data_IF_566471841843
#
_entry.id   IF_566471841843
#
_cell.length_a   1.000
_cell.length_b   1.000
_cell.length_c   1.000
_cell.angle_alpha   90.00
_cell.angle_beta   90.00
_cell.angle_gamma   90.00
#
_symmetry.space_group_name_H-M   'P 1'
#
loop_
_entity.id
_entity.type
_entity.pdbx_description
1 polymer ?
#
# COMPACT_ATOMS: atom_id res chain seq x y z
N UNK A 1 -30.83 -13.16 27.97
CA UNK A 1 -31.00 -13.29 29.46
C UNK A 1 -32.06 -14.40 29.66
N UNK A 2 -33.16 -14.74 29.01
CA UNK A 2 -34.04 -15.73 28.73
C UNK A 2 -32.97 -16.88 28.54
N UNK A 3 -32.27 -16.99 27.31
CA UNK A 3 -31.50 -18.00 27.07
C UNK A 3 -30.60 -18.97 28.07
N UNK A 4 -29.79 -18.15 28.37
CA UNK A 4 -29.08 -18.40 29.64
C UNK A 4 -29.90 -19.05 30.53
N UNK A 5 -31.08 -18.43 31.00
CA UNK A 5 -31.85 -18.92 31.83
C UNK A 5 -32.76 -20.60 31.63
N UNK A 6 -32.73 -20.36 30.26
CA UNK A 6 -33.26 -22.00 29.49
C UNK A 6 -31.86 -22.94 29.38
N UNK A 7 -31.12 -22.54 29.02
CA UNK A 7 -29.57 -23.16 29.34
C UNK A 7 -29.60 -24.11 30.88
N UNK A 8 -29.66 -23.49 32.12
CA UNK A 8 -29.59 -23.59 33.22
C UNK A 8 -30.76 -24.57 33.43
N UNK A 9 -31.98 -24.70 32.76
CA UNK A 9 -33.42 -25.06 32.77
C UNK A 9 -32.92 -26.42 32.16
N UNK A 10 -32.40 -26.47 31.25
CA UNK A 10 -32.40 -27.83 30.70
C UNK A 10 -31.67 -29.05 31.24
N UNK A 11 -30.63 -28.38 32.06
CA UNK A 11 -29.66 -29.04 33.06
C UNK A 11 -29.99 -29.16 34.64
N UNK A 12 -30.74 -28.81 35.10
CA UNK A 12 -31.32 -28.55 36.78
C UNK A 12 -32.40 -29.68 36.14
N UNK A 13 -33.45 -28.97 35.52
CA UNK A 13 -34.40 -29.87 35.70
C UNK A 13 -34.27 -31.24 35.88
N UNK A 14 -33.44 -32.26 34.88
CA UNK A 14 -33.69 -33.30 35.02
C UNK A 14 -32.91 -33.68 36.44
N UNK A 15 -32.28 -33.49 36.98
CA UNK A 15 -31.77 -33.63 38.55
C UNK A 15 -32.82 -33.29 39.47
N UNK A 16 -33.87 -32.09 39.14
CA UNK A 16 -34.83 -31.95 40.51
C UNK A 16 -35.65 -33.26 40.25
N UNK A 17 -35.90 -33.35 38.96
CA UNK A 17 -36.87 -34.66 38.79
C UNK A 17 -36.61 -36.21 39.34
N UNK A 18 -35.08 -36.01 38.98
CA UNK A 18 -34.94 -37.37 39.13
C UNK A 18 -34.53 -37.25 40.93
N UNK A 19 -34.42 -36.17 41.65
CA UNK A 19 -34.40 -36.41 43.30
C UNK A 19 -36.00 -36.38 43.69
N UNK A 20 -37.02 -35.83 42.95
CA UNK A 20 -38.73 -36.09 43.21
C UNK A 20 -38.97 -37.17 42.95
N UNK A 21 -38.12 -37.50 42.02
CA UNK A 21 -38.90 -39.12 41.76
C UNK A 21 -38.35 -39.96 42.75
N UNK A 22 -37.13 -40.19 43.05
CA UNK A 22 -37.20 -41.24 44.51
C UNK A 22 -37.51 -40.56 45.57
N UNK A 23 -37.51 -38.82 46.13
CA UNK A 23 -38.42 -38.77 46.74
C UNK A 23 -40.01 -39.64 47.18
N UNK A 24 -40.48 -39.80 46.21
CA UNK A 24 -41.38 -40.39 45.77
C UNK A 24 -42.03 -41.73 45.24
N UNK A 25 -40.48 -42.03 44.98
CA UNK A 25 -40.49 -43.88 45.33
C UNK A 25 -40.32 -44.19 46.95
N UNK A 26 -40.10 -43.42 47.53
CA UNK A 26 -39.59 -44.07 48.89
C UNK A 26 -40.97 -44.00 49.39
N UNK A 27 -41.84 -43.65 48.98
CA UNK A 27 -43.13 -43.10 50.29
C UNK A 27 -44.37 -43.85 49.98
N UNK A 28 -44.80 -44.89 50.71
CA UNK A 28 -45.61 -46.25 50.79
C UNK A 28 -46.82 -46.15 49.55
N UNK A 29 -46.92 -47.42 48.64
CA UNK A 29 -48.11 -46.96 47.75
C UNK A 29 -49.58 -47.35 47.89
N UNK A 30 -50.15 -46.61 48.82
CA UNK A 30 -51.19 -47.18 49.16
C UNK A 30 -52.44 -45.84 49.20
N UNK A 31 -52.01 -44.91 48.92
CA UNK A 31 -53.53 -43.82 48.79
C UNK A 31 -53.23 -43.13 47.55
N UNK A 32 -54.76 -42.90 47.08
CA UNK A 32 -55.08 -42.06 45.61
C UNK A 32 -54.15 -41.18 44.93
N UNK A 33 -53.47 -40.83 46.26
CA UNK A 33 -52.89 -39.53 46.27
C UNK A 33 -51.33 -39.60 45.03
N UNK A 34 -50.34 -40.79 45.08
CA UNK A 34 -49.72 -41.27 44.36
C UNK A 34 -50.12 -41.40 42.71
N UNK A 35 -51.12 -41.81 42.40
CA UNK A 35 -51.65 -41.67 40.90
C UNK A 35 -51.87 -40.63 40.96
N UNK A 36 -52.22 -39.89 41.60
CA UNK A 36 -52.31 -38.43 41.02
C UNK A 36 -50.66 -37.67 40.50
N UNK A 37 -49.71 -38.09 41.75
CA UNK A 37 -48.39 -37.28 41.43
C UNK A 37 -47.53 -37.68 40.58
N UNK A 38 -47.96 -39.35 39.96
CA UNK A 38 -47.45 -40.03 39.05
C UNK A 38 -47.75 -39.04 37.39
N UNK A 39 -49.32 -39.03 37.87
CA UNK A 39 -49.68 -38.53 36.60
C UNK A 39 -49.30 -36.88 35.89
N UNK A 40 -48.99 -36.41 37.04
CA UNK A 40 -48.78 -35.13 37.24
C UNK A 40 -46.88 -34.89 36.47
N UNK A 41 -46.08 -35.67 37.18
CA UNK A 41 -45.21 -35.83 36.63
C UNK A 41 -45.10 -36.16 35.52
N UNK A 42 -45.93 -37.31 34.39
CA UNK A 42 -46.07 -37.60 33.47
C UNK A 42 -46.19 -36.21 32.43
N UNK A 43 -46.89 -35.53 32.77
CA UNK A 43 -47.80 -34.23 32.19
C UNK A 43 -46.91 -33.32 32.01
N UNK A 44 -45.97 -33.30 32.88
CA UNK A 44 -44.33 -32.58 33.29
C UNK A 44 -43.62 -32.31 32.25
N UNK A 45 -43.46 -34.19 32.77
CA UNK A 45 -42.37 -34.50 31.38
C UNK A 45 -42.87 -34.26 30.09
N UNK A 46 -44.24 -34.61 29.59
CA UNK A 46 -44.49 -34.13 28.11
C UNK A 46 -44.44 -32.90 27.65
N UNK A 47 -44.67 -31.86 28.86
CA UNK A 47 -44.70 -30.57 28.75
C UNK A 47 -43.47 -29.86 28.19
N UNK A 48 -42.64 -30.25 29.08
CA UNK A 48 -40.92 -29.69 28.69
C UNK A 48 -40.40 -30.30 27.68
N UNK A 49 -41.01 -32.07 27.27
CA UNK A 49 -40.44 -32.34 26.30
C UNK A 49 -40.94 -31.27 24.63
N UNK A 50 -41.95 -31.00 25.02
CA UNK A 50 -42.52 -29.93 24.21
C UNK A 50 -42.07 -28.43 23.73
N UNK A 51 -41.93 -28.09 24.90
CA UNK A 51 -40.78 -26.89 25.02
C UNK A 51 -39.35 -27.30 24.30
N UNK A 52 -39.06 -28.26 24.90
CA UNK A 52 -37.50 -28.16 24.29
C UNK A 52 -37.41 -28.79 22.90
N UNK A 53 -38.66 -29.23 21.99
CA UNK A 53 -38.68 -29.55 20.92
C UNK A 53 -39.00 -28.27 20.21
N UNK A 54 -39.68 -26.97 20.70
CA UNK A 54 -40.16 -25.74 19.97
C UNK A 54 -38.44 -24.92 19.83
N UNK A 55 -37.87 -25.16 21.25
CA UNK A 55 -36.89 -24.48 20.98
C UNK A 55 -36.05 -24.91 19.84
N UNK A 56 -35.61 -26.05 20.26
CA UNK A 56 -34.67 -26.79 18.68
C UNK A 56 -35.40 -26.14 17.01
N UNK A 57 -36.37 -26.30 17.31
CA UNK A 57 -37.42 -25.76 15.80
C UNK A 57 -36.75 -24.39 15.96
N UNK A 58 -37.03 -23.82 16.70
CA UNK A 58 -36.57 -22.09 16.18
C UNK A 58 -34.90 -21.93 16.20
N UNK A 59 -33.77 -22.51 16.54
CA UNK A 59 -32.81 -22.70 16.55
C UNK A 59 -32.61 -23.25 15.03
N UNK A 60 -33.39 -24.38 14.73
CA UNK A 60 -32.82 -24.70 13.42
C UNK A 60 -33.21 -23.71 12.08
N UNK A 61 -34.80 -23.05 12.25
CA UNK A 61 -34.52 -22.26 11.66
C UNK A 61 -33.55 -20.30 11.43
N UNK A 62 -33.16 -20.46 12.60
CA UNK A 62 -32.13 -19.29 12.91
C UNK A 62 -30.77 -20.00 11.89
N UNK A 63 -29.96 -20.60 12.68
CA UNK A 63 -29.21 -21.31 11.59
C UNK A 63 -29.26 -21.33 10.02
N UNK A 64 -30.31 -21.91 9.77
CA UNK A 64 -30.85 -22.31 8.49
C UNK A 64 -30.47 -20.50 7.63
N UNK A 65 -31.18 -19.62 8.59
CA UNK A 65 -31.13 -18.35 7.98
C UNK A 65 -29.44 -17.68 7.89
N UNK A 66 -28.57 -17.85 9.22
CA UNK A 66 -27.28 -17.54 8.71
C UNK A 66 -26.59 -17.99 7.96
N UNK A 67 -26.63 -19.76 8.12
CA UNK A 67 -25.98 -20.82 6.65
C UNK A 67 -25.95 -20.08 5.38
N UNK A 68 -27.69 -19.87 5.20
CA UNK A 68 -28.02 -19.15 3.78
C UNK A 68 -27.61 -17.98 3.65
N UNK A 69 -27.06 -16.87 4.65
CA UNK A 69 -26.76 -15.81 4.89
C UNK A 69 -25.45 -15.83 4.31
N UNK A 70 -24.35 -16.52 5.03
CA UNK A 70 -22.97 -17.04 5.00
C UNK A 70 -22.90 -17.42 3.22
N UNK A 71 -23.83 -18.19 2.99
CA UNK A 71 -23.51 -18.25 1.45
C UNK A 71 -23.73 -17.79 0.37
N UNK A 72 -24.75 -16.98 0.73
CA UNK A 72 -24.83 -15.45 -0.06
C UNK A 72 -23.65 -14.65 -0.16
N UNK A 73 -23.06 -14.29 0.95
CA UNK A 73 -21.58 -13.38 1.38
C UNK A 73 -20.59 -14.10 0.76
N UNK A 74 -20.59 -15.32 0.94
CA UNK A 74 -19.59 -16.22 -0.09
C UNK A 74 -19.58 -16.16 -1.20
N UNK A 75 -20.98 -15.94 -2.50
CA UNK A 75 -21.21 -15.77 -3.35
C UNK A 75 -20.58 -14.47 -4.13
N UNK A 76 -20.73 -13.71 -3.21
CA UNK A 76 -20.87 -12.19 -3.19
C UNK A 76 -19.04 -11.99 -3.45
N UNK A 77 -18.23 -12.49 -2.53
CA UNK A 77 -17.01 -12.40 -2.43
C UNK A 77 -16.76 -13.49 -3.44
N UNK A 78 -16.59 -14.25 -3.63
CA UNK A 78 -16.23 -14.80 -4.95
C UNK A 78 -16.47 -14.50 -6.49
N UNK A 79 -17.49 -13.48 -6.94
CA UNK A 79 -17.80 -12.67 -7.81
C UNK A 79 -16.99 -11.02 -8.36
N UNK A 80 -16.54 -10.87 -6.66
CA UNK A 80 -15.72 -9.87 -6.65
C UNK A 80 -14.02 -10.42 -6.92
N UNK A 81 -13.89 -11.21 -6.57
CA UNK A 81 -12.49 -11.76 -6.50
C UNK A 81 -12.47 -12.45 -8.27
N UNK A 82 -13.35 -12.94 -8.87
CA UNK A 82 -13.52 -13.15 -10.96
C UNK A 82 -13.05 -11.67 -11.29
N UNK A 83 -14.19 -10.43 -10.76
CA UNK A 83 -14.27 -9.20 -11.30
C UNK A 83 -12.50 -8.94 -11.36
N UNK A 84 -12.24 -8.93 -10.32
CA UNK A 84 -10.94 -8.23 -9.94
C UNK A 84 -9.68 -8.96 -10.61
N UNK A 85 -9.95 -10.56 -11.00
CA UNK A 85 -9.01 -11.21 -11.76
C UNK A 85 -8.91 -10.88 -13.21
N UNK A 86 -10.61 -10.34 -13.48
CA UNK A 86 -10.56 -9.82 -15.39
C UNK A 86 -10.14 -8.78 -15.30
N UNK A 87 -10.59 -7.66 -14.27
CA UNK A 87 -9.61 -6.62 -14.41
C UNK A 87 -7.71 -6.20 -14.40
N UNK A 88 -7.63 -6.94 -13.71
CA UNK A 88 -5.94 -7.38 -13.52
C UNK A 88 -5.65 -8.11 -14.61
N UNK A 89 -6.31 -8.71 -15.30
CA UNK A 89 -5.63 -9.19 -16.73
C UNK A 89 -5.90 -8.04 -17.86
N UNK A 90 -6.82 -7.60 -17.90
CA UNK A 90 -7.24 -6.66 -18.77
C UNK A 90 -5.84 -5.23 -18.56
N UNK A 91 -5.78 -4.58 -17.38
CA UNK A 91 -4.71 -4.34 -16.84
C UNK A 91 -3.16 -4.31 -17.15
N UNK A 92 -2.90 -5.51 -17.34
CA UNK A 92 -1.35 -6.10 -17.91
C UNK A 92 -1.53 -6.63 -19.31
N UNK A 93 -2.79 -6.73 -19.85
CA UNK A 93 -3.09 -6.42 -21.31
C UNK A 93 -2.61 -5.10 -21.98
N UNK A 94 -3.04 -4.33 -21.11
CA UNK A 94 -2.92 -2.85 -21.59
C UNK A 94 -1.35 -1.89 -21.36
N UNK A 95 -0.63 -2.73 -20.31
CA UNK A 95 0.52 -2.31 -20.08
C UNK A 95 1.46 -2.74 -20.80
N UNK A 96 1.17 -4.21 -21.58
CA UNK A 96 1.89 -4.78 -22.51
C UNK A 96 2.13 -4.03 -23.74
N UNK A 97 1.02 -3.54 -24.10
CA UNK A 97 0.38 -2.55 -25.51
C UNK A 97 1.14 -1.71 -25.36
N UNK A 98 1.28 -0.65 -23.93
CA UNK A 98 1.76 0.17 -23.74
C UNK A 98 3.18 0.15 -23.76
N UNK A 99 4.13 -0.55 -23.45
CA UNK A 99 5.09 -0.73 -23.39
C UNK A 99 5.65 -1.37 -24.57
N UNK A 100 5.01 -2.17 -25.45
CA UNK A 100 5.07 -2.03 -26.91
C UNK A 100 5.19 -0.95 -28.26
N UNK A 101 4.24 -0.08 -27.78
CA UNK A 101 4.14 1.12 -28.25
C UNK A 101 5.18 2.07 -28.33
N UNK A 102 5.79 2.18 -26.79
CA UNK A 102 6.82 2.76 -26.14
C UNK A 102 8.36 2.81 -26.77
N UNK A 103 8.32 1.01 -27.12
CA UNK A 103 9.38 0.27 -27.85
C UNK A 103 9.24 1.06 -29.05
N UNK A 104 8.20 0.45 -29.95
CA UNK A 104 8.13 1.48 -31.61
C UNK A 104 8.17 2.20 -31.47
N UNK A 105 7.91 3.86 -30.62
CA UNK A 105 8.41 4.92 -30.72
C UNK A 105 9.72 5.58 -30.42
N UNK A 106 10.22 4.56 -29.58
CA UNK A 106 11.84 4.89 -29.14
C UNK A 106 12.73 4.45 -30.39
N UNK A 107 12.63 3.50 -31.23
CA UNK A 107 12.80 2.97 -32.36
C UNK A 107 12.73 4.36 -33.37
N UNK A 108 11.53 4.77 -33.74
CA UNK A 108 11.63 5.29 -34.21
C UNK A 108 12.30 7.02 -33.77
N UNK A 109 12.24 7.36 -32.90
CA UNK A 109 12.97 8.51 -32.41
C UNK A 109 14.52 7.92 -32.89
N UNK A 110 14.65 6.92 -32.40
CA UNK A 110 16.58 6.62 -32.49
C UNK A 110 16.16 6.81 -33.91
N UNK A 111 15.83 6.39 -34.99
CA UNK A 111 16.43 6.52 -36.28
C UNK A 111 16.03 7.73 -36.92
N UNK A 112 15.28 8.37 -36.51
CA UNK A 112 15.17 10.08 -37.16
C UNK A 112 16.70 10.81 -36.22
N UNK A 113 16.98 10.60 -34.84
CA UNK A 113 17.62 10.80 -34.51
C UNK A 113 19.23 10.35 -35.43
N UNK A 114 19.67 9.19 -35.86
CA UNK A 114 20.30 8.67 -36.94
C UNK A 114 20.59 9.38 -38.03
N UNK A 115 19.50 10.07 -38.88
CA UNK A 115 19.28 10.43 -40.07
C UNK A 115 19.23 12.15 -39.75
N UNK A 116 19.27 12.62 -38.71
CA UNK A 116 19.67 13.77 -38.50
C UNK A 116 21.12 14.62 -38.03
N UNK A 117 21.51 13.02 -37.50
CA UNK A 117 23.38 13.20 -37.32
C UNK A 117 23.86 12.94 -38.64
N UNK A 118 23.34 12.14 -39.63
CA UNK A 118 23.89 12.15 -40.91
C UNK A 118 23.48 13.40 -41.20
N UNK A 119 22.23 14.47 -41.27
CA UNK A 119 22.40 15.11 -42.14
C UNK A 119 23.33 16.62 -41.60
N UNK A 120 23.43 16.29 -40.41
CA UNK A 120 24.40 17.72 -39.68
C UNK A 120 25.49 17.33 -40.38
N UNK A 121 26.23 15.77 -40.18
CA UNK A 121 27.42 15.58 -40.55
C UNK A 121 27.53 16.06 -42.30
N UNK A 122 26.86 15.57 -43.27
CA UNK A 122 26.74 16.42 -44.75
C UNK A 122 26.56 17.60 -44.79
N UNK A 123 25.52 18.23 -43.74
CA UNK A 123 25.77 20.02 -44.12
C UNK A 123 27.16 20.83 -43.49
N UNK A 124 28.00 19.62 -42.10
CA UNK A 124 29.05 20.16 -41.63
C UNK A 124 30.19 19.71 -42.76
N UNK A 125 30.10 19.13 -43.68
CA UNK A 125 30.81 18.72 -44.50
C UNK A 125 30.60 19.25 -46.05
N UNK A 126 29.71 20.03 -45.87
CA UNK A 126 29.17 21.50 -47.33
C UNK A 126 29.73 23.08 -46.86
N UNK A 127 29.26 22.90 -45.77
CA UNK A 127 29.84 23.95 -45.29
C UNK A 127 31.45 24.44 -44.82
N UNK A 128 31.54 23.08 -44.45
CA UNK A 128 33.25 23.50 -44.73
C UNK A 128 33.93 23.80 -45.78
N UNK A 129 33.61 23.07 -46.37
CA UNK A 129 33.96 22.77 -48.14
C UNK A 129 34.18 24.33 -48.83
N UNK A 130 32.41 24.79 -48.46
CA UNK A 130 32.11 26.22 -48.82
C UNK A 130 32.77 27.64 -48.01
N UNK A 131 33.16 27.15 -46.66
CA UNK A 131 34.22 27.89 -46.10
C UNK A 131 35.38 27.59 -46.12
N UNK A 132 35.81 26.94 -46.46
CA UNK A 132 37.81 26.65 -46.87
C UNK A 132 37.54 27.52 -47.98
N UNK A 133 36.98 27.17 -49.28
CA UNK A 133 36.61 27.99 -50.33
C UNK A 133 36.56 29.77 -50.20
N UNK A 134 35.86 30.08 -48.97
CA UNK A 134 36.10 31.80 -48.64
C UNK A 134 36.74 31.77 -47.68
N UNK A 135 37.57 31.65 -46.93
CA UNK A 135 38.68 31.28 -46.12
C UNK A 135 40.16 31.75 -47.18
N UNK A 136 39.94 30.61 -48.52
CA UNK A 136 41.04 30.70 -48.83
C UNK A 136 41.21 32.13 -49.65
N UNK A 137 39.93 32.82 -49.73
CA UNK A 137 40.16 34.68 -50.27
C UNK A 137 39.79 35.96 -49.51
N UNK A 138 39.76 35.54 -48.05
CA UNK A 138 40.30 36.22 -47.28
C UNK A 138 41.13 36.54 -46.01
N UNK A 139 42.44 37.15 -45.35
CA UNK A 139 42.99 36.58 -44.23
C UNK A 139 42.48 37.35 -43.42
N UNK A 140 41.69 37.18 -42.39
CA UNK A 140 41.12 37.51 -41.01
C UNK A 140 41.61 35.93 -39.86
N UNK A 141 42.23 37.02 -39.32
CA UNK A 141 43.12 36.61 -37.78
C UNK A 141 41.74 36.48 -36.84
N UNK A 142 40.94 35.55 -36.23
CA UNK A 142 40.24 35.67 -35.01
C UNK A 142 40.94 34.96 -33.86
N UNK A 143 41.71 35.67 -33.26
CA UNK A 143 42.29 35.38 -31.64
C UNK A 143 40.97 34.69 -31.12
N UNK A 144 40.49 33.38 -30.77
CA UNK A 144 39.66 33.26 -29.41
C UNK A 144 40.55 33.11 -28.60
N UNK A 145 40.41 34.26 -27.74
CA UNK A 145 40.80 34.25 -26.08
C UNK A 145 39.67 33.72 -25.16
N UNK A 146 39.33 32.24 -25.16
CA UNK A 146 38.88 31.33 -24.76
C UNK A 146 39.43 31.06 -23.01
N UNK A 147 38.70 32.42 -22.02
CA UNK A 147 38.45 31.92 -20.58
C UNK A 147 37.20 30.53 -20.34
N UNK A 148 37.97 29.62 -19.13
CA UNK A 148 37.02 28.60 -18.63
C UNK A 148 37.25 28.38 -17.37
N UNK A 149 36.87 29.44 -16.57
CA UNK A 149 37.55 29.37 -15.48
C UNK A 149 36.21 29.41 -14.14
N UNK A 150 35.77 30.28 -15.20
CA UNK A 150 33.81 30.36 -13.72
C UNK A 150 33.26 29.15 -13.46
N UNK A 151 32.90 28.12 -14.47
CA UNK A 151 31.77 26.56 -14.26
C UNK A 151 32.17 25.98 -12.97
N UNK A 152 33.89 25.52 -12.95
CA UNK A 152 33.79 24.49 -11.78
C UNK A 152 33.96 25.10 -10.62
N UNK A 153 33.75 26.08 -10.64
CA UNK A 153 33.80 26.18 -8.76
C UNK A 153 32.18 26.56 -8.35
N UNK A 154 31.37 26.84 -9.12
CA UNK A 154 30.16 26.81 -8.79
C UNK A 154 29.76 25.62 -8.59
N UNK A 155 29.76 24.75 -9.53
CA UNK A 155 29.43 23.41 -9.60
C UNK A 155 29.74 22.53 -8.54
N UNK A 156 30.83 23.21 -7.85
CA UNK A 156 31.84 21.94 -6.58
C UNK A 156 30.81 22.88 -5.42
N UNK A 157 30.57 24.03 -5.07
CA UNK A 157 29.62 24.66 -3.95
C UNK A 157 28.00 23.87 -4.23
N UNK A 158 27.57 23.96 -5.03
CA UNK A 158 26.13 23.11 -5.26
C UNK A 158 26.50 21.81 -4.84
N UNK A 159 27.21 21.03 -5.24
CA UNK A 159 27.92 19.41 -4.62
C UNK A 159 27.67 19.74 -2.82
N UNK A 160 28.92 20.22 -2.63
CA UNK A 160 28.61 20.35 -1.25
C UNK A 160 27.26 20.74 -0.68
N UNK A 161 26.30 21.30 -0.78
CA UNK A 161 25.56 21.84 -0.36
C UNK A 161 24.53 20.82 -0.81
N UNK A 162 24.58 19.67 -1.99
CA UNK A 162 23.67 18.95 -1.89
C UNK A 162 24.01 18.15 -1.21
N UNK A 163 25.21 17.57 -0.95
CA UNK A 163 25.52 16.60 -0.28
C UNK A 163 25.12 17.02 1.12
N UNK A 164 25.23 17.93 2.10
CA UNK A 164 24.84 18.25 3.34
C UNK A 164 23.53 18.01 3.02
N UNK A 165 22.19 18.14 2.16
CA UNK A 165 21.09 18.29 1.93
C UNK A 165 20.99 16.57 2.12
N UNK A 166 21.86 15.65 1.65
CA UNK A 166 21.13 14.66 1.51
C UNK A 166 21.83 13.51 2.69
N UNK A 167 22.71 14.04 3.47
CA UNK A 167 23.64 13.91 4.38
C UNK A 167 22.50 13.87 6.08
N UNK A 168 21.63 15.11 5.82
CA UNK A 168 20.42 15.61 6.85
C UNK A 168 19.17 14.54 6.47
N UNK A 169 19.16 14.06 5.42
CA UNK A 169 17.87 13.32 5.00
C UNK A 169 18.49 11.93 5.56
N UNK A 170 19.77 11.88 5.22
CA UNK A 170 19.95 10.11 5.64
C UNK A 170 19.90 9.92 7.37
N UNK A 171 20.12 10.78 8.14
CA UNK A 171 19.99 11.15 9.58
C UNK A 171 18.50 10.93 9.97
N UNK A 172 18.02 11.88 8.96
CA UNK A 172 16.53 11.52 9.44
C UNK A 172 15.70 10.25 9.15
N UNK A 173 15.66 9.34 7.86
CA UNK A 173 15.36 8.37 7.39
C UNK A 173 16.40 7.47 9.04
N UNK A 174 17.13 7.63 9.24
CA UNK A 174 17.73 6.22 10.37
C UNK A 174 16.74 6.65 11.31
N UNK A 175 16.66 7.64 11.64
CA UNK A 175 15.83 8.42 12.90
C UNK A 175 14.54 7.68 13.18
N UNK A 176 13.43 7.16 11.97
CA UNK A 176 12.21 6.67 11.72
C UNK A 176 12.10 5.34 12.30
N UNK A 177 13.88 4.71 12.19
CA UNK A 177 13.78 3.67 12.88
C UNK A 177 14.03 3.62 14.60
N UNK A 178 14.46 4.58 15.13
CA UNK A 178 14.75 4.57 16.55
C UNK A 178 14.24 5.38 17.52
N UNK A 179 13.67 6.56 17.02
CA UNK A 179 12.61 7.55 17.36
C UNK A 179 11.37 7.35 18.26
N UNK A 180 11.13 7.56 19.02
CA UNK A 180 9.58 7.16 19.72
C UNK A 180 8.18 7.82 18.84
N UNK A 181 7.84 7.41 18.48
CA UNK A 181 6.26 7.70 17.66
C UNK A 181 5.74 9.14 17.95
N UNK A 182 6.02 9.50 18.90
CA UNK A 182 5.64 10.80 19.23
C UNK A 182 6.02 11.89 18.89
N UNK A 183 7.39 11.34 18.38
CA UNK A 183 8.61 12.39 17.88
C UNK A 183 7.92 13.45 17.30
N UNK A 184 8.56 14.97 17.28
CA UNK A 184 8.46 16.03 16.12
C UNK A 184 9.02 15.72 14.35
N UNK A 185 9.68 14.53 14.38
CA UNK A 185 10.13 14.12 13.10
C UNK A 185 9.54 14.43 11.75
N UNK A 186 7.86 14.28 11.91
CA UNK A 186 7.49 14.21 10.85
C UNK A 186 7.27 16.52 10.15
N UNK A 187 7.52 17.13 11.31
CA UNK A 187 7.79 18.54 11.53
C UNK A 187 9.57 18.60 10.61
N UNK A 188 10.25 17.97 11.33
CA UNK A 188 11.68 18.28 10.83
C UNK A 188 12.06 17.21 9.73
N UNK A 189 11.22 16.18 9.07
CA UNK A 189 11.02 16.18 7.75
C UNK A 189 10.41 16.95 6.78
N UNK A 190 9.07 17.47 7.17
CA UNK A 190 8.79 18.76 6.21
C UNK A 190 9.78 19.67 5.99
N UNK A 191 10.25 20.62 6.98
CA UNK A 191 11.11 21.17 7.31
C UNK A 191 12.46 21.24 5.98
N UNK A 192 12.83 19.97 6.29
CA UNK A 192 13.68 19.33 5.35
C UNK A 192 13.64 19.30 3.93
N UNK A 193 12.36 19.00 3.80
CA UNK A 193 11.79 18.79 2.40
C UNK A 193 11.74 20.45 1.74
N UNK A 194 11.40 21.02 2.54
CA UNK A 194 11.09 22.57 2.07
C UNK A 194 12.29 23.38 1.75
N UNK A 195 13.08 23.26 3.01
CA UNK A 195 14.69 23.83 2.51
C UNK A 195 15.26 23.24 1.02
N UNK A 196 15.39 22.05 0.66
CA UNK A 196 15.55 21.41 0.03
C UNK A 196 15.43 21.78 -1.76
N UNK A 197 13.27 21.56 -1.29
CA UNK A 197 12.71 22.43 -2.76
C UNK A 197 13.25 23.91 -2.85
N UNK A 198 13.13 24.91 -1.94
CA UNK A 198 13.94 26.14 -1.95
C UNK A 198 15.04 26.44 -2.63
N UNK A 199 16.31 25.33 -1.95
CA UNK A 199 17.27 25.40 -2.33
C UNK A 199 17.24 25.06 -4.21
N UNK A 200 16.70 23.69 -4.58
CA UNK A 200 16.55 23.29 -5.84
C UNK A 200 16.12 24.89 -7.12
N UNK A 201 15.07 25.07 -6.08
CA UNK A 201 14.56 26.50 -6.85
C UNK A 201 15.24 27.40 -7.34
N UNK A 202 16.14 27.82 -6.60
CA UNK A 202 16.76 29.03 -6.60
C UNK A 202 18.53 28.77 -6.99
N UNK A 203 18.46 27.28 -7.35
CA UNK A 203 20.14 26.80 -7.39
C UNK A 203 20.26 26.07 -9.02
N UNK A 204 19.26 25.74 -9.01
CA UNK A 204 19.30 24.17 -10.14
C UNK A 204 17.73 24.62 -11.13
N UNK A 205 18.29 24.18 -12.50
CA UNK A 205 16.95 24.39 -12.81
C UNK A 205 15.59 23.53 -12.79
N UNK A 206 14.06 23.81 -13.06
CA UNK A 206 12.83 23.49 -12.80
C UNK A 206 12.80 21.52 -12.72
N UNK A 207 14.00 21.15 -13.89
CA UNK A 207 13.71 19.64 -14.31
C UNK A 207 14.46 19.28 -12.92
N UNK A 208 15.37 19.59 -11.87
CA UNK A 208 15.43 19.29 -10.93
C UNK A 208 14.70 18.92 -9.63
N UNK A 209 13.89 20.35 -9.51
CA UNK A 209 12.52 20.23 -8.92
C UNK A 209 11.40 19.29 -9.14
N UNK A 210 11.21 19.50 -10.52
CA UNK A 210 10.44 18.25 -10.62
C UNK A 210 10.67 16.80 -10.23
N UNK A 211 11.74 16.48 -10.55
CA UNK A 211 12.05 15.16 -10.37
C UNK A 211 12.31 14.76 -8.97
N UNK A 212 12.49 16.06 -8.08
CA UNK A 212 12.38 15.28 -6.52
C UNK A 212 10.94 15.69 -6.13
N UNK A 213 10.07 16.45 -6.77
CA UNK A 213 8.57 16.29 -6.24
C UNK A 213 8.17 15.61 -6.81
N UNK A 214 7.96 14.98 -7.84
CA UNK A 214 7.49 13.29 -8.08
C UNK A 214 8.11 12.04 -7.81
N UNK A 215 9.15 11.67 -6.81
CA UNK A 215 9.40 11.08 -6.50
C UNK A 215 8.59 9.72 -5.22
N UNK A 216 7.93 9.19 -6.07
CA UNK A 216 7.09 8.11 -5.47
C UNK A 216 8.05 7.24 -4.43
N UNK A 217 7.61 6.83 -3.53
CA UNK A 217 8.06 5.78 -2.26
C UNK A 217 7.38 4.50 -3.01
N UNK A 218 9.03 3.71 -3.00
CA UNK A 218 8.69 2.79 -3.57
C UNK A 218 8.01 1.48 -2.55
N UNK A 219 7.59 0.35 -2.83
CA UNK A 219 6.38 -0.17 -2.19
C UNK A 219 7.32 -1.01 -1.38
N UNK A 220 8.52 -0.90 -1.38
CA UNK A 220 9.48 -2.03 -0.23
C UNK A 220 9.00 -1.03 1.33
N UNK A 221 8.15 -2.15 2.09
CA UNK A 221 8.56 -1.85 3.74
C UNK A 221 10.09 -2.36 4.12
N UNK A 222 10.61 -1.29 5.02
CA UNK A 222 12.11 -2.16 5.40
C UNK A 222 11.67 -2.33 6.87
N UNK A 223 12.27 -3.83 7.22
CA UNK A 223 12.26 -4.50 8.30
C UNK A 223 12.79 -3.64 9.54
N UNK A 224 11.73 -3.14 10.60
CA UNK A 224 12.33 -2.62 11.95
C UNK A 224 11.59 -0.79 11.37
N UNK A 225 10.91 -0.95 10.81
CA UNK A 225 10.68 0.81 10.71
C UNK A 225 8.74 0.64 11.61
N UNK A 226 8.40 1.01 12.32
CA UNK A 226 6.72 1.02 12.71
C UNK A 226 6.12 1.68 11.77
N UNK A 227 4.88 0.76 11.30
CA UNK A 227 3.99 0.61 10.30
C UNK A 227 3.37 2.20 9.84
N UNK A 228 3.19 2.80 11.22
CA UNK A 228 2.85 4.31 11.05
C UNK A 228 3.94 5.44 10.36
N UNK A 229 5.05 4.57 10.15
CA UNK A 229 6.34 5.59 10.00
C UNK A 229 7.06 4.78 8.42
N UNK A 230 6.28 4.23 8.31
CA UNK A 230 6.85 3.18 6.69
C UNK A 230 6.79 4.68 5.60
N UNK A 231 5.80 4.97 5.67
CA UNK A 231 5.77 6.16 4.74
C UNK A 231 6.37 6.96 4.80
N UNK A 232 6.75 7.92 5.88
CA UNK A 232 7.57 8.73 6.25
C UNK A 232 9.11 8.51 5.76
N UNK A 233 9.48 7.05 6.59
CA UNK A 233 11.01 6.96 5.98
C UNK A 233 10.79 6.66 4.12
N UNK A 234 10.07 5.75 3.74
CA UNK A 234 10.27 5.82 2.13
C UNK A 234 10.10 7.13 1.31
N UNK A 235 8.78 8.44 2.17
CA UNK A 235 9.41 9.71 1.02
C UNK A 235 10.62 9.85 1.02
N UNK A 236 11.26 9.58 2.19
CA UNK A 236 12.75 10.32 2.77
C UNK A 236 13.87 9.68 1.92
N UNK A 237 13.73 8.41 1.73
CA UNK A 237 14.77 7.41 0.88
C UNK A 237 14.60 8.02 -0.53
N UNK A 238 13.69 7.81 -0.95
CA UNK A 238 13.44 8.25 -2.43
C UNK A 238 13.78 9.42 -2.75
N UNK A 239 13.58 10.49 -1.85
CA UNK A 239 14.19 11.21 -2.32
C UNK A 239 15.37 11.73 -1.70
N UNK A 240 16.46 10.75 -0.71
CA UNK A 240 17.63 11.14 -0.65
C UNK A 240 18.75 10.41 -1.37
N UNK A 241 18.19 9.31 -2.29
CA UNK A 241 18.60 8.63 -3.77
C UNK A 241 18.58 9.61 -4.93
N UNK A 242 17.46 10.30 -5.02
CA UNK A 242 17.08 11.41 -6.01
C UNK A 242 18.08 12.70 -5.96
N UNK A 243 18.75 13.11 -4.73
CA UNK A 243 19.65 13.92 -4.45
C UNK A 243 21.06 13.19 -4.69
N UNK A 244 21.31 12.15 -4.02
CA UNK A 244 22.21 11.14 -5.00
C UNK A 244 22.46 11.26 -6.38
N UNK A 245 21.78 11.08 -6.84
CA UNK A 245 21.69 11.04 -8.35
C UNK A 245 21.64 12.79 -9.06
N UNK A 246 21.28 13.30 -8.78
CA UNK A 246 22.20 14.91 -9.08
C UNK A 246 23.14 15.05 -8.54
N UNK A 247 23.76 15.06 -7.41
CA UNK A 247 25.32 14.94 -7.23
C UNK A 247 26.49 13.97 -8.23
N UNK A 248 25.28 13.11 -8.73
CA UNK A 248 26.33 12.16 -9.31
C UNK A 248 26.10 12.83 -10.96
N UNK A 249 24.83 13.33 -11.51
CA UNK A 249 25.12 14.33 -12.34
C UNK A 249 25.53 15.39 -12.56
N UNK A 250 25.99 15.99 -11.42
CA UNK A 250 26.99 17.49 -11.46
C UNK A 250 28.79 16.81 -11.98
N UNK A 251 28.81 15.30 -11.81
CA UNK A 251 30.46 15.23 -12.13
C UNK A 251 30.43 15.65 -13.97
#
# INVERSE_FOLDING_TARGET
>A
MLDAILDWAVVFLPTVLSAVGVLVSLKAPQSKHHRALRASLVLFGLAVSGVTFWQQSRVRSTHAQEVGGLNQKLSAVLRKTGDLEGEAKQLRAEQQNARQEQQVESARRQQAERDLAMMVQNSSKSTRAGVAEDIRKSPIKVEVSGQPVQDTSERRRIREDLAEYMRRGVALRDRCRTDNPKSKLEEEAQKWFMDVQEYLKRTLDSSFLNQFTMSTPSAFSPGGVPQERVGLWLGINERVQTLSKFIDRLN
#
